data_IF_617861295729
#
_entry.id   IF_617861295729
#
_cell.length_a   1.000
_cell.length_b   1.000
_cell.length_c   1.000
_cell.angle_alpha   90.00
_cell.angle_beta   90.00
_cell.angle_gamma   90.00
#
_symmetry.space_group_name_H-M   'P 1'
#
loop_
_entity.id
_entity.type
_entity.pdbx_description
1 polymer ?
#
# COMPACT_ATOMS: atom_id res chain seq x y z
N UNK A 1 -15.96 12.43 22.23
CA UNK A 1 -16.44 11.59 21.03
C UNK A 1 -16.92 10.32 20.99
N UNK A 2 -18.29 10.26 20.30
CA UNK A 2 -18.67 8.45 20.61
C UNK A 2 -18.18 7.93 19.82
N UNK A 3 -17.32 6.93 19.67
CA UNK A 3 -17.01 6.11 18.50
C UNK A 3 -18.02 5.48 17.17
N UNK A 4 -17.90 6.58 16.33
CA UNK A 4 -18.41 6.31 15.28
C UNK A 4 -18.17 5.09 14.65
N UNK A 5 -18.94 4.28 14.81
CA UNK A 5 -18.61 2.27 14.76
C UNK A 5 -18.80 2.56 13.10
N UNK A 6 -18.33 1.38 12.82
CA UNK A 6 -17.91 1.27 11.28
C UNK A 6 -19.44 0.91 10.58
N UNK A 7 -19.46 1.86 9.43
CA UNK A 7 -21.03 1.61 8.53
C UNK A 7 -21.11 -0.12 8.59
N UNK A 8 -22.18 -0.63 8.62
CA UNK A 8 -22.72 -2.09 8.50
C UNK A 8 -22.58 -2.36 6.82
N UNK A 9 -22.44 -2.00 6.24
CA UNK A 9 -21.66 -2.28 4.61
C UNK A 9 -19.89 -2.11 5.30
N UNK A 10 -19.57 -2.02 5.92
CA UNK A 10 -17.78 -2.03 5.74
C UNK A 10 -17.83 -3.40 6.93
N UNK A 11 -18.88 -3.52 8.24
CA UNK A 11 -18.99 -5.04 8.85
C UNK A 11 -19.04 -6.13 7.92
N UNK A 12 -20.09 -6.02 7.13
CA UNK A 12 -20.61 -7.32 6.44
C UNK A 12 -19.11 -7.44 5.02
N UNK A 13 -19.01 -6.23 5.09
CA UNK A 13 -17.74 -6.11 3.60
C UNK A 13 -16.24 -7.28 4.57
N UNK A 14 -16.27 -6.80 5.96
CA UNK A 14 -14.86 -7.29 6.60
C UNK A 14 -15.31 -8.76 6.89
N UNK A 15 -16.89 -9.17 7.35
CA UNK A 15 -17.27 -10.49 7.70
C UNK A 15 -16.75 -11.35 6.08
N UNK A 16 -17.55 -11.44 4.86
CA UNK A 16 -16.99 -11.79 3.91
C UNK A 16 -16.20 -11.63 3.25
N UNK A 17 -15.01 -10.94 3.75
CA UNK A 17 -13.44 -11.18 3.52
C UNK A 17 -12.87 -12.32 4.38
N UNK A 18 -13.11 -12.40 5.47
CA UNK A 18 -12.62 -13.38 6.60
C UNK A 18 -13.57 -14.18 6.34
N UNK A 19 -14.94 -14.57 6.03
CA UNK A 19 -15.74 -15.42 5.29
C UNK A 19 -14.49 -16.65 4.08
N UNK A 20 -14.32 -15.34 3.01
CA UNK A 20 -13.54 -15.93 2.29
C UNK A 20 -12.07 -16.22 2.38
N UNK A 21 -11.41 -15.74 3.30
CA UNK A 21 -10.09 -16.37 3.68
C UNK A 21 -10.04 -17.25 4.25
N UNK A 22 -11.63 -17.58 5.32
CA UNK A 22 -11.50 -19.29 6.04
C UNK A 22 -12.04 -19.94 5.16
N UNK A 23 -12.91 -20.07 4.09
CA UNK A 23 -12.79 -20.73 2.91
C UNK A 23 -11.36 -21.12 2.28
N UNK A 24 -10.81 -20.41 1.41
CA UNK A 24 -9.39 -20.43 1.17
C UNK A 24 -9.10 -21.50 1.85
N UNK A 25 -8.44 -20.83 2.98
CA UNK A 25 -7.53 -21.43 3.78
C UNK A 25 -8.24 -23.08 3.80
N UNK A 26 -9.25 -23.21 3.67
CA UNK A 26 -9.93 -24.84 4.25
C UNK A 26 -9.49 -25.81 2.47
N UNK A 27 -10.20 -24.91 1.66
CA UNK A 27 -10.12 -25.38 0.10
C UNK A 27 -8.51 -25.72 0.24
N UNK A 28 -7.66 -24.88 0.46
CA UNK A 28 -5.95 -25.23 0.06
C UNK A 28 -5.59 -26.62 0.71
N UNK A 29 -6.11 -26.68 2.13
CA UNK A 29 -5.95 -27.76 3.16
C UNK A 29 -6.65 -29.13 2.89
N UNK A 30 -7.68 -28.69 1.83
CA UNK A 30 -8.68 -30.22 1.13
C UNK A 30 -7.34 -30.47 0.05
N UNK A 31 -7.60 -29.83 -0.58
CA UNK A 31 -6.42 -29.90 -1.69
C UNK A 31 -5.43 -30.88 -1.80
N UNK A 32 -4.29 -30.09 -0.66
CA UNK A 32 -3.37 -30.55 -0.14
C UNK A 32 -3.13 -32.13 0.55
N UNK A 33 -4.77 -32.50 0.60
CA UNK A 33 -4.90 -33.75 1.31
C UNK A 33 -5.42 -34.47 0.21
N UNK A 34 -6.11 -34.22 -0.65
CA UNK A 34 -6.42 -34.67 -1.90
C UNK A 34 -5.16 -35.90 -2.75
N UNK A 35 -4.58 -34.27 -3.34
CA UNK A 35 -3.53 -34.52 -4.06
C UNK A 35 -2.03 -33.51 -3.21
N UNK A 36 -0.96 -34.54 -2.96
CA UNK A 36 -0.01 -33.83 -2.27
C UNK A 36 1.17 -33.74 -2.96
N UNK A 37 0.78 -33.70 -4.52
CA UNK A 37 2.27 -33.52 -5.17
C UNK A 37 1.78 -31.51 -5.96
N UNK A 38 0.14 -31.17 -5.72
CA UNK A 38 0.03 -30.13 -6.46
C UNK A 38 1.03 -29.04 -5.56
N UNK A 39 1.62 -28.09 -6.29
CA UNK A 39 2.16 -27.29 -5.73
C UNK A 39 1.43 -25.46 -5.33
N UNK A 40 1.17 -26.00 -4.24
CA UNK A 40 0.01 -24.70 -3.56
C UNK A 40 1.16 -23.48 -2.78
N UNK A 41 2.08 -23.57 -3.14
CA UNK A 41 3.45 -22.50 -2.69
C UNK A 41 2.53 -21.12 -2.72
N UNK A 42 2.45 -20.76 -4.25
CA UNK A 42 1.37 -19.53 -4.95
C UNK A 42 0.69 -19.01 -3.68
N UNK A 43 -0.56 -19.53 -4.08
CA UNK A 43 -2.18 -19.15 -2.71
C UNK A 43 -1.44 -19.50 -1.68
N UNK A 44 -1.05 -20.45 -1.22
CA UNK A 44 -0.41 -20.42 0.35
C UNK A 44 -0.08 -18.97 0.84
N UNK A 45 1.32 -18.45 -0.07
CA UNK A 45 1.56 -17.02 0.37
C UNK A 45 0.93 -15.89 0.21
N UNK A 46 -0.34 -15.70 -0.51
CA UNK A 46 -1.41 -15.20 -0.57
C UNK A 46 -2.39 -14.88 0.56
N UNK A 47 -3.17 -16.65 1.01
CA UNK A 47 -3.74 -16.53 1.88
C UNK A 47 -3.04 -16.11 3.30
N UNK A 48 -1.60 -16.68 3.55
CA UNK A 48 -0.98 -16.16 4.67
C UNK A 48 -0.68 -14.50 4.95
N UNK A 49 -0.65 -14.11 3.62
CA UNK A 49 -0.04 -12.20 3.67
C UNK A 49 -1.65 -11.50 4.23
N UNK A 50 -2.70 -11.89 3.05
CA UNK A 50 -3.84 -11.76 3.86
C UNK A 50 -4.21 -11.72 5.23
N UNK A 51 -4.06 -12.93 5.97
CA UNK A 51 -4.34 -12.81 6.98
C UNK A 51 -3.52 -12.06 8.32
N UNK A 52 -2.28 -12.08 7.73
CA UNK A 52 -1.50 -10.83 8.75
C UNK A 52 -2.43 -9.16 8.10
N UNK A 53 -2.88 -8.88 6.95
CA UNK A 53 -3.28 -7.68 6.43
C UNK A 53 -4.38 -7.52 6.64
N UNK A 54 -5.56 -8.50 7.20
CA UNK A 54 -7.05 -8.34 7.40
C UNK A 54 -7.07 -8.44 8.64
N UNK A 55 -6.41 -9.03 9.33
CA UNK A 55 -7.11 -9.14 11.32
C UNK A 55 -6.61 -7.65 11.42
N UNK A 56 -5.41 -7.43 11.76
CA UNK A 56 -4.73 -5.97 12.24
C UNK A 56 -5.78 -4.96 11.92
N UNK A 57 -6.08 -5.03 10.23
CA UNK A 57 -7.08 -3.92 9.61
C UNK A 57 -8.59 -4.20 9.98
N UNK A 58 -9.34 -5.39 9.95
CA UNK A 58 -10.71 -5.53 10.17
C UNK A 58 -10.71 -4.94 12.15
N UNK A 59 -9.67 -5.63 12.84
CA UNK A 59 -9.61 -4.84 14.87
C UNK A 59 -10.02 -3.64 14.67
N UNK A 60 -8.88 -2.62 14.03
CA UNK A 60 -8.80 -1.59 14.05
C UNK A 60 -9.79 -1.03 13.46
N UNK A 61 -10.36 -1.01 12.42
CA UNK A 61 -11.57 -0.08 11.81
C UNK A 61 -12.57 -0.28 12.31
N UNK A 62 -12.50 -1.86 13.05
CA UNK A 62 -14.05 -1.69 13.68
C UNK A 62 -14.32 -1.34 15.20
N UNK A 63 -12.99 -0.98 15.95
CA UNK A 63 -12.93 -0.51 17.19
C UNK A 63 -12.92 1.08 17.38
N UNK A 64 -11.97 1.74 16.37
CA UNK A 64 -11.91 3.17 16.34
C UNK A 64 -10.91 3.81 15.24
N UNK A 65 -11.29 4.68 14.74
CA UNK A 65 -10.63 5.47 13.83
C UNK A 65 -9.22 6.13 14.72
N UNK A 66 -8.86 6.20 15.70
CA UNK A 66 -7.62 6.89 16.42
C UNK A 66 -6.50 5.19 16.27
N UNK A 67 -7.10 3.96 17.03
CA UNK A 67 -6.18 2.86 16.17
C UNK A 67 -6.11 2.66 14.81
N UNK A 68 -6.97 2.60 14.15
CA UNK A 68 -6.62 2.51 12.53
C UNK A 68 -5.55 3.64 12.14
N UNK A 69 -5.84 4.95 12.39
CA UNK A 69 -4.40 5.64 11.92
C UNK A 69 -3.12 5.49 12.67
N UNK A 70 -3.10 4.80 14.14
CA UNK A 70 -2.01 4.36 15.07
C UNK A 70 -1.45 2.95 14.02
N UNK A 71 -2.55 1.88 13.32
CA UNK A 71 -1.84 1.02 12.72
C UNK A 71 -1.54 1.45 10.99
N UNK A 72 -2.12 2.49 10.78
CA UNK A 72 -0.91 3.20 9.47
C UNK A 72 0.22 3.86 9.31
N UNK A 73 -0.07 4.58 10.87
CA UNK A 73 1.60 5.01 11.11
C UNK A 73 2.61 3.61 11.60
N UNK A 74 2.07 3.28 12.32
CA UNK A 74 3.03 1.76 12.22
C UNK A 74 3.60 0.89 11.04
N UNK A 75 2.44 0.80 10.08
CA UNK A 75 2.71 0.23 8.92
C UNK A 75 3.70 0.96 8.63
N UNK A 76 3.69 2.62 8.18
CA UNK A 76 4.83 3.68 7.30
C UNK A 76 6.17 3.01 8.59
N UNK A 77 6.24 3.03 9.59
CA UNK A 77 7.32 3.16 10.35
C UNK A 77 8.30 1.59 9.94
N UNK A 78 7.31 0.79 10.03
CA UNK A 78 7.94 -0.64 9.12
C UNK A 78 8.19 -0.96 8.01
N UNK A 79 7.73 -0.17 7.08
CA UNK A 79 8.34 -0.01 6.05
C UNK A 79 9.20 0.82 5.40
N UNK A 80 9.29 2.28 6.16
CA UNK A 80 10.15 2.76 6.58
C UNK A 80 11.57 2.60 6.78
N UNK A 81 11.65 1.35 7.73
CA UNK A 81 12.47 0.84 8.67
C UNK A 81 13.19 -0.26 7.45
N UNK A 82 11.91 -0.92 7.06
CA UNK A 82 12.44 -1.96 5.55
C UNK A 82 13.29 -1.45 4.41
N UNK A 83 12.38 -0.15 4.05
CA UNK A 83 13.83 0.57 2.78
C UNK A 83 14.68 1.04 3.38
N UNK A 84 14.85 1.97 4.52
CA UNK A 84 16.29 2.22 5.07
C UNK A 84 17.52 1.12 5.57
N UNK A 85 16.59 -0.46 5.68
CA UNK A 85 17.94 -1.23 6.10
C UNK A 85 18.47 -1.97 4.24
N UNK A 86 17.61 -1.37 3.42
CA UNK A 86 18.20 -2.02 2.28
C UNK A 86 19.40 -0.88 1.35
N UNK A 87 19.19 0.41 1.78
CA UNK A 87 19.70 1.48 1.12
C UNK A 87 20.74 1.85 1.72
N UNK A 88 22.38 1.63 0.87
CA UNK A 88 23.29 1.70 1.52
C UNK A 88 23.61 3.12 1.82
N UNK A 89 23.36 3.91 2.98
CA UNK A 89 23.57 4.91 3.94
C UNK A 89 24.77 4.92 4.65
N UNK A 90 25.07 6.06 4.77
CA UNK A 90 26.54 6.18 5.26
C UNK A 90 26.76 6.38 6.60
N UNK A 91 27.55 6.11 7.38
CA UNK A 91 27.65 6.00 9.16
C UNK A 91 27.14 7.27 9.42
N UNK A 92 27.93 8.82 8.93
CA UNK A 92 27.49 9.97 9.81
C UNK A 92 26.15 9.80 9.40
N UNK A 93 25.64 9.63 8.57
CA UNK A 93 24.26 10.31 8.04
C UNK A 93 23.23 9.68 8.77
N UNK A 94 23.74 8.77 9.74
CA UNK A 94 22.30 7.62 10.36
C UNK A 94 21.80 8.65 11.39
N UNK A 95 21.94 9.41 11.66
CA UNK A 95 21.73 10.54 12.78
C UNK A 95 20.28 11.13 12.09
N UNK A 96 19.95 11.36 10.54
CA UNK A 96 19.26 11.87 9.57
C UNK A 96 17.98 10.88 9.88
N UNK A 97 18.24 9.71 9.74
CA UNK A 97 17.39 8.84 9.71
C UNK A 97 15.94 8.58 10.80
N UNK A 98 16.58 9.66 12.17
CA UNK A 98 15.49 9.47 13.69
C UNK A 98 15.41 10.83 13.06
N UNK A 99 15.53 11.49 12.15
CA UNK A 99 14.74 13.17 11.95
C UNK A 99 13.88 12.33 10.74
N UNK A 100 13.93 11.73 10.32
CA UNK A 100 13.08 10.96 9.27
C UNK A 100 12.24 10.03 10.27
N UNK A 101 11.97 9.91 11.04
CA UNK A 101 11.26 8.44 12.02
C UNK A 101 10.55 9.85 12.90
N UNK A 102 11.14 10.40 12.78
CA UNK A 102 10.20 11.50 13.89
C UNK A 102 8.94 12.47 12.69
N UNK A 103 9.16 12.76 11.52
CA UNK A 103 8.23 12.75 10.40
C UNK A 103 6.88 12.16 10.89
N UNK A 104 7.24 10.91 10.60
CA UNK A 104 5.28 9.65 11.20
C UNK A 104 5.02 10.26 12.24
N UNK A 105 4.77 10.32 13.44
CA UNK A 105 4.02 11.26 14.42
C UNK A 105 3.90 12.61 13.92
N UNK A 106 4.75 13.52 13.69
CA UNK A 106 3.95 14.44 12.83
C UNK A 106 2.77 14.46 11.82
N UNK A 107 3.21 13.62 10.58
CA UNK A 107 2.23 13.59 9.55
C UNK A 107 1.03 13.04 10.20
N UNK A 108 1.33 11.62 10.78
CA UNK A 108 0.18 11.27 11.41
C UNK A 108 -1.08 12.07 12.28
N UNK A 109 -0.39 13.00 12.88
CA UNK A 109 -1.06 14.15 14.30
C UNK A 109 -1.79 14.83 13.00
N UNK A 110 -1.06 15.52 12.42
CA UNK A 110 -2.00 16.13 10.97
C UNK A 110 -3.25 15.52 10.47
N UNK A 111 -3.31 14.10 10.44
CA UNK A 111 -4.39 13.21 10.14
C UNK A 111 -5.36 13.23 11.05
N UNK A 112 -4.64 13.43 11.98
CA UNK A 112 -5.98 12.95 13.59
C UNK A 112 -6.34 14.25 13.56
N UNK A 113 -5.39 15.69 13.60
CA UNK A 113 -6.63 16.78 13.35
C UNK A 113 -7.36 16.76 12.25
N UNK A 114 -7.16 16.01 11.27
CA UNK A 114 -8.18 16.41 10.04
C UNK A 114 -7.84 17.51 9.28
N UNK A 115 -5.79 18.07 9.21
CA UNK A 115 -5.29 19.06 8.79
C UNK A 115 -4.94 19.36 7.44
N UNK A 116 -5.89 19.37 6.22
CA UNK A 116 -5.62 18.81 5.10
C UNK A 116 -4.43 19.54 4.97
N UNK A 117 -4.41 20.47 4.81
CA UNK A 117 -2.94 22.06 3.97
C UNK A 117 -1.86 21.10 4.88
N UNK A 118 -1.56 21.15 6.11
CA UNK A 118 -0.68 20.72 6.69
C UNK A 118 -0.11 18.83 6.38
N UNK A 119 -1.46 18.36 6.23
CA UNK A 119 -0.68 16.71 5.77
C UNK A 119 0.12 16.59 4.30
N UNK A 120 -0.81 17.86 3.55
CA UNK A 120 -0.07 17.72 1.94
C UNK A 120 1.51 18.45 1.95
N UNK A 121 1.37 19.46 2.52
CA UNK A 121 2.78 20.11 2.42
C UNK A 121 3.69 19.50 3.30
N UNK A 122 3.58 18.70 4.55
CA UNK A 122 4.45 18.87 5.52
C UNK A 122 5.98 18.12 4.80
N UNK A 123 5.58 16.68 4.03
CA UNK A 123 6.52 15.66 3.77
C UNK A 123 7.12 16.05 2.38
N UNK A 124 6.33 16.73 1.50
CA UNK A 124 6.81 17.50 -0.20
C UNK A 124 7.56 18.53 0.13
N UNK A 125 7.21 19.51 1.02
CA UNK A 125 7.85 20.80 0.67
C UNK A 125 8.78 20.79 2.46
N UNK A 126 7.77 20.60 3.66
CA UNK A 126 8.56 21.25 4.82
C UNK A 126 9.64 20.00 5.29
N UNK A 127 9.71 18.76 5.11
CA UNK A 127 11.04 17.96 5.40
C UNK A 127 11.82 18.10 4.19
N UNK A 128 11.27 18.21 2.21
CA UNK A 128 12.51 18.44 1.67
C UNK A 128 13.16 19.87 1.94
N UNK A 129 12.69 20.32 2.66
CA UNK A 129 13.37 22.10 2.56
C UNK A 129 14.76 21.40 4.03
N UNK A 130 14.07 21.05 5.44
CA UNK A 130 14.87 20.82 6.24
C UNK A 130 15.98 19.01 6.06
N UNK A 131 15.51 18.67 5.85
CA UNK A 131 16.57 17.40 5.41
C UNK A 131 17.74 17.77 5.33
N UNK A 132 17.90 18.90 3.71
CA UNK A 132 19.45 18.99 3.73
C UNK A 132 20.16 19.78 4.62
N UNK A 133 19.26 20.55 5.29
CA UNK A 133 20.21 21.64 5.89
C UNK A 133 20.24 20.77 7.42
N UNK A 134 19.72 19.64 7.99
CA UNK A 134 20.12 18.70 8.74
C UNK A 134 21.05 18.23 8.76
N UNK A 135 21.94 17.67 7.52
CA UNK A 135 23.00 17.06 6.53
C UNK A 135 24.34 17.89 6.83
N UNK A 136 23.99 18.98 6.60
CA UNK A 136 24.78 20.05 6.17
C UNK A 136 25.56 20.16 7.62
N UNK A 137 24.57 20.22 8.90
CA UNK A 137 24.89 20.98 10.06
C UNK A 137 25.49 19.25 10.70
N UNK A 138 26.13 18.35 9.86
CA UNK A 138 26.65 17.48 10.57
C UNK A 138 28.23 16.99 10.07
N UNK A 139 28.07 18.57 9.10
CA UNK A 139 29.97 19.15 8.68
C UNK A 139 29.88 18.19 7.50
N UNK A 140 29.10 17.25 6.88
CA UNK A 140 29.95 16.36 5.82
C UNK A 140 29.12 16.64 4.41
N UNK A 141 29.56 17.26 3.55
CA UNK A 141 28.55 17.79 2.06
C UNK A 141 28.91 16.61 0.91
N UNK A 142 30.06 15.73 1.16
CA UNK A 142 29.99 14.75 -0.11
C UNK A 142 28.71 13.89 0.35
N UNK A 143 27.99 13.63 -0.47
CA UNK A 143 27.18 12.73 -1.59
C UNK A 143 25.70 13.44 -0.66
N UNK A 144 25.74 14.58 -0.27
CA UNK A 144 24.44 15.68 0.29
C UNK A 144 23.25 15.56 -0.72
N UNK A 145 23.12 15.40 -2.01
CA UNK A 145 22.15 15.65 -3.07
C UNK A 145 22.02 13.66 -2.77
N UNK A 146 22.31 13.05 -3.14
CA UNK A 146 22.08 11.22 -2.41
C UNK A 146 21.79 10.85 -1.16
N UNK A 147 21.90 11.53 -0.22
CA UNK A 147 21.56 11.26 0.66
C UNK A 147 20.33 11.92 1.18
N UNK A 148 19.90 12.88 0.75
CA UNK A 148 18.90 13.59 0.76
C UNK A 148 17.92 13.23 -0.19
N UNK A 149 18.02 12.99 -1.10
CA UNK A 149 16.98 12.21 -2.23
C UNK A 149 16.77 11.03 -1.87
N UNK A 150 17.44 10.43 -1.53
CA UNK A 150 17.11 9.08 -1.06
C UNK A 150 16.21 8.51 0.41
N UNK A 151 16.42 9.42 0.89
CA UNK A 151 15.66 9.82 2.44
C UNK A 151 14.48 9.97 1.68
N UNK A 152 14.45 11.65 1.34
CA UNK A 152 13.05 12.41 0.61
C UNK A 152 12.09 11.62 -0.14
N UNK A 153 12.64 10.34 -0.97
CA UNK A 153 11.72 9.06 -1.68
C UNK A 153 11.36 8.14 -0.85
N UNK A 154 12.17 7.62 0.35
CA UNK A 154 11.64 7.07 1.15
C UNK A 154 10.66 7.39 2.01
N UNK A 155 10.50 8.50 2.81
CA UNK A 155 9.52 9.39 3.01
C UNK A 155 8.25 9.47 2.31
N UNK A 156 8.34 9.71 1.08
CA UNK A 156 7.58 9.75 -0.22
C UNK A 156 6.34 8.75 -0.56
N UNK A 157 7.38 7.65 -0.74
CA UNK A 157 6.56 6.33 -1.24
C UNK A 157 6.17 5.81 0.33
N UNK A 158 6.92 5.32 1.68
CA UNK A 158 6.38 4.68 2.50
C UNK A 158 5.65 4.98 3.73
N UNK A 159 5.59 6.34 3.93
CA UNK A 159 5.22 7.68 5.00
C UNK A 159 3.86 8.13 4.36
N UNK A 160 4.33 9.31 3.19
CA UNK A 160 3.64 10.20 2.53
C UNK A 160 2.28 9.38 1.81
N UNK A 161 2.67 8.36 0.90
CA UNK A 161 2.34 7.65 0.45
C UNK A 161 1.05 6.67 1.11
N UNK A 162 1.36 6.10 2.24
CA UNK A 162 0.30 5.05 3.03
C UNK A 162 -0.76 6.01 3.82
N UNK A 163 0.01 7.64 4.72
CA UNK A 163 -0.60 8.41 5.20
C UNK A 163 -2.20 8.76 4.39
N UNK A 164 -2.02 8.63 3.29
CA UNK A 164 -3.25 8.82 2.27
C UNK A 164 -4.00 7.48 2.78
N UNK A 165 -3.72 6.65 2.95
CA UNK A 165 -4.94 5.40 3.25
C UNK A 165 -5.72 5.94 4.30
N UNK A 166 -4.39 6.14 5.33
CA UNK A 166 -5.28 7.07 6.87
C UNK A 166 -6.17 7.85 6.76
N UNK A 167 -5.67 9.42 5.66
CA UNK A 167 -6.67 9.97 5.71
C UNK A 167 -8.05 9.95 5.06
N UNK A 168 -8.03 9.06 4.06
CA UNK A 168 -9.45 8.36 3.96
C UNK A 168 -9.94 8.36 5.14
N UNK A 169 -9.49 7.85 5.92
CA UNK A 169 -10.64 7.23 7.62
C UNK A 169 -10.95 8.40 8.14
N UNK A 170 -10.35 9.69 7.90
CA UNK A 170 -11.02 10.91 8.84
C UNK A 170 -11.76 11.62 7.70
N UNK A 171 -11.88 11.66 6.39
CA UNK A 171 -12.50 11.99 5.74
C UNK A 171 -14.43 12.17 6.43
N UNK A 172 -14.70 13.32 6.46
CA UNK A 172 -15.94 13.91 6.58
C UNK A 172 -17.26 12.68 6.34
N UNK A 173 -18.04 11.85 7.23
CA UNK A 173 -19.15 11.07 6.66
C UNK A 173 -19.83 11.26 5.47
N UNK A 174 -20.29 12.83 5.52
CA UNK A 174 -20.82 13.13 4.26
C UNK A 174 -20.56 13.03 2.85
N UNK A 175 -19.03 12.99 2.95
CA UNK A 175 -18.22 12.46 1.65
C UNK A 175 -18.74 10.65 1.40
N UNK A 176 -19.06 10.20 2.60
CA UNK A 176 -19.40 8.47 1.97
C UNK A 176 -20.27 8.39 2.47
N UNK A 177 -21.91 8.47 2.66
CA UNK A 177 -22.92 7.83 3.44
C UNK A 177 -22.89 5.98 2.94
N UNK A 178 -22.72 5.49 2.56
CA UNK A 178 -22.71 3.95 2.35
C UNK A 178 -21.40 3.19 3.46
N UNK A 179 -20.15 4.14 3.02
CA UNK A 179 -19.20 3.01 3.77
C UNK A 179 -18.55 3.75 4.89
N UNK A 180 -18.52 5.26 4.94
CA UNK A 180 -17.79 6.50 5.37
C UNK A 180 -16.16 6.80 4.94
N UNK A 181 -15.39 6.83 5.86
CA UNK A 181 -13.73 6.89 5.34
C UNK A 181 -13.05 4.93 5.24
N UNK A 182 -13.84 4.45 6.38
CA UNK A 182 -13.53 3.11 6.00
C UNK A 182 -13.71 2.30 4.43
N UNK A 183 -15.05 2.89 4.24
CA UNK A 183 -15.48 2.39 3.24
C UNK A 183 -14.54 2.34 1.62
N UNK A 184 -14.19 3.64 1.85
CA UNK A 184 -12.55 3.95 0.80
C UNK A 184 -11.84 3.06 1.18
N UNK A 185 -11.17 3.06 2.13
CA UNK A 185 -9.95 2.41 2.58
C UNK A 185 -9.84 0.70 2.03
N UNK A 186 -11.03 0.06 2.70
CA UNK A 186 -11.78 -1.39 2.42
C UNK A 186 -11.50 -1.10 0.85
N UNK A 187 -12.41 -0.30 -0.22
CA UNK A 187 -12.21 -0.55 -1.40
C UNK A 187 -10.63 -0.53 -2.05
N UNK A 188 -9.95 0.31 -1.55
CA UNK A 188 -8.86 0.40 -2.38
C UNK A 188 -7.81 -0.84 -2.28
N UNK A 189 -7.77 -1.07 -0.80
CA UNK A 189 -7.30 -2.39 -0.54
C UNK A 189 -7.48 -3.79 -1.58
N UNK A 190 -8.93 -3.52 -1.34
CA UNK A 190 -9.27 -5.17 -2.00
C UNK A 190 -8.93 -4.88 -3.48
N UNK A 191 -9.35 -3.76 -4.34
CA UNK A 191 -9.08 -3.48 -5.54
C UNK A 191 -7.29 -3.72 -6.01
N UNK A 192 -6.71 -3.17 -5.65
CA UNK A 192 -5.15 -3.21 -5.25
C UNK A 192 -4.20 -4.94 -5.17
N UNK A 193 -5.22 -5.27 -3.97
CA UNK A 193 -4.44 -6.58 -3.60
C UNK A 193 -5.15 -7.44 -4.31
N UNK A 194 -6.26 -7.48 -4.93
CA UNK A 194 -6.93 -8.33 -5.70
C UNK A 194 -6.02 -8.13 -7.02
N UNK A 195 -5.91 -7.15 -7.97
CA UNK A 195 -4.84 -6.83 -8.88
C UNK A 195 -3.69 -7.77 -8.98
N UNK A 196 -2.67 -7.36 -7.56
CA UNK A 196 -1.76 -7.78 -7.55
C UNK A 196 -1.79 -9.80 -8.01
N UNK A 197 -3.12 -10.37 -7.39
CA UNK A 197 -3.52 -11.14 -7.40
C UNK A 197 -3.46 -11.87 -9.02
N UNK A 198 -4.54 -11.26 -9.14
CA UNK A 198 -5.13 -11.50 -11.17
C UNK A 198 -3.85 -11.07 -11.53
N UNK A 199 -2.96 -10.19 -11.67
CA UNK A 199 -1.94 -9.98 -12.59
C UNK A 199 -0.85 -11.16 -12.35
N UNK A 200 -0.68 -11.91 -11.13
CA UNK A 200 0.37 -12.94 -10.49
C UNK A 200 -0.37 -14.24 -11.28
N UNK A 201 -1.65 -14.58 -11.27
CA UNK A 201 -1.99 -15.53 -11.67
C UNK A 201 -1.98 -15.42 -12.80
N UNK A 202 -2.37 -14.17 -14.17
CA UNK A 202 -2.36 -14.68 -15.29
C UNK A 202 -0.95 -14.23 -15.89
N UNK A 203 -0.50 -13.59 -15.89
CA UNK A 203 1.20 -13.41 -16.10
C UNK A 203 1.74 -14.85 -16.03
N UNK A 204 1.33 -15.29 -15.38
CA UNK A 204 2.10 -16.90 -15.37
C UNK A 204 1.18 -18.13 -16.03
N UNK A 205 -0.27 -17.43 -16.55
CA UNK A 205 -0.89 -18.73 -17.40
C UNK A 205 -0.79 -18.49 -18.60
N UNK A 206 -1.01 -17.03 -19.11
CA UNK A 206 -0.77 -16.24 -20.70
C UNK A 206 -0.04 -15.51 -21.10
N UNK A 207 0.70 -14.78 -20.28
CA UNK A 207 1.59 -14.21 -19.80
C UNK A 207 2.62 -14.35 -21.21
N UNK A 208 3.37 -13.85 -21.95
CA UNK A 208 4.24 -13.85 -22.74
C UNK A 208 5.10 -12.54 -22.89
N UNK A 209 5.16 -11.44 -23.19
CA UNK A 209 5.42 -10.32 -23.25
C UNK A 209 5.71 -9.42 -22.23
N UNK A 210 6.74 -9.41 -21.57
CA UNK A 210 7.13 -8.66 -20.34
C UNK A 210 6.46 -6.96 -20.59
N UNK A 211 6.12 -6.23 -19.73
CA UNK A 211 5.75 -5.11 -19.83
C UNK A 211 6.92 -4.12 -19.62
N UNK A 212 8.07 -4.37 -18.65
CA UNK A 212 9.08 -3.99 -18.26
C UNK A 212 10.61 -4.63 -18.72
N UNK A 213 10.97 -5.15 -19.41
CA UNK A 213 11.90 -6.14 -20.01
C UNK A 213 13.28 -5.78 -19.45
N UNK A 214 13.61 -4.91 -19.18
CA UNK A 214 14.82 -4.40 -18.66
C UNK A 214 14.66 -4.41 -16.80
N UNK A 215 13.38 -4.41 -16.22
CA UNK A 215 13.38 -4.92 -15.06
C UNK A 215 13.15 -6.19 -14.61
N UNK A 216 13.57 -6.63 -13.44
CA UNK A 216 13.40 -8.19 -13.11
C UNK A 216 12.16 -8.55 -13.05
N UNK A 217 11.01 -7.43 -12.94
CA UNK A 217 9.77 -7.98 -13.08
C UNK A 217 9.08 -8.33 -13.75
N UNK A 218 8.23 -9.74 -13.36
CA UNK A 218 7.37 -10.91 -13.93
C UNK A 218 6.65 -9.89 -14.43
N UNK A 219 6.35 -8.91 -14.60
CA UNK A 219 4.92 -8.42 -15.30
C UNK A 219 4.32 -8.73 -16.85
N UNK A 220 3.49 -8.81 -17.08
CA UNK A 220 3.16 -9.22 -18.96
C UNK A 220 1.75 -7.88 -19.11
N UNK A 221 2.28 -7.76 -20.46
CA UNK A 221 0.90 -6.93 -21.05
C UNK A 221 -0.24 -8.08 -20.98
N UNK A 222 -0.24 -9.18 -21.08
CA UNK A 222 -1.63 -9.81 -20.89
C UNK A 222 -1.90 -9.90 -19.63
N UNK A 223 -1.33 -10.04 -18.76
CA UNK A 223 -1.91 -9.38 -17.10
C UNK A 223 -1.93 -8.36 -16.90
N UNK A 224 -1.49 -7.11 -17.36
CA UNK A 224 -2.25 -6.12 -17.22
C UNK A 224 -3.20 -5.89 -17.39
N UNK A 225 -3.65 -6.21 -18.73
CA UNK A 225 -4.89 -6.24 -19.78
C UNK A 225 -6.59 -7.05 -18.59
N UNK A 226 -5.65 -7.85 -18.52
CA UNK A 226 -6.78 -9.01 -17.81
C UNK A 226 -6.74 -8.73 -16.02
N UNK A 227 -5.91 -8.36 -15.51
CA UNK A 227 -5.93 -7.70 -13.69
C UNK A 227 -6.38 -6.41 -14.21
N UNK A 228 -6.30 -5.35 -14.76
CA UNK A 228 -7.33 -4.15 -14.89
C UNK A 228 -8.27 -4.51 -15.42
N UNK A 229 -8.77 -5.16 -16.36
CA UNK A 229 -9.86 -5.62 -16.54
C UNK A 229 -10.88 -6.04 -15.23
N UNK A 230 -10.08 -6.87 -14.66
CA UNK A 230 -10.80 -7.33 -13.48
C UNK A 230 -11.14 -6.44 -12.08
N UNK A 231 -10.13 -5.56 -12.03
CA UNK A 231 -10.30 -4.48 -11.12
C UNK A 231 -11.57 -3.13 -11.45
N UNK A 232 -11.29 -3.06 -12.69
CA UNK A 232 -12.60 -2.16 -13.12
C UNK A 232 -14.11 -3.12 -12.84
N UNK A 233 -14.08 -4.04 -13.30
CA UNK A 233 -15.32 -5.09 -13.07
C UNK A 233 -15.47 -4.93 -11.58
N UNK A 234 -14.57 -5.55 -10.46
CA UNK A 234 -14.88 -5.54 -9.29
C UNK A 234 -14.98 -4.31 -8.74
N UNK A 235 -14.72 -3.06 -9.34
CA UNK A 235 -14.57 -1.78 -8.76
C UNK A 235 -16.05 -1.00 -9.17
N UNK A 236 -17.01 -2.07 -10.11
CA UNK A 236 -18.46 -1.05 -10.29
C UNK A 236 -19.19 -2.29 -9.42
N UNK A 237 -18.66 -3.18 -8.93
CA UNK A 237 -19.27 -3.82 -7.81
C UNK A 237 -19.62 -3.40 -6.54
N UNK A 238 -18.31 -3.22 -5.90
CA UNK A 238 -18.05 -3.40 -4.59
C UNK A 238 -18.05 -1.22 -4.78
N UNK A 239 -18.39 -0.63 -5.21
CA UNK A 239 -18.52 0.91 -5.28
C UNK A 239 -19.82 1.05 -4.57
N UNK A 240 -20.91 0.49 -5.26
CA UNK A 240 -22.10 0.67 -4.81
C UNK A 240 -22.43 -0.46 -2.78
N UNK A 241 -21.54 -0.85 -2.92
CA UNK A 241 -21.31 -0.95 -1.73
C UNK A 241 -20.40 -0.07 -0.22
N UNK A 242 -19.10 0.14 -0.35
CA UNK A 242 -18.21 0.56 -0.41
C UNK A 242 -18.08 2.03 -0.10
N UNK A 243 -18.56 2.76 -1.38
CA UNK A 243 -18.32 4.13 -1.50
C UNK A 243 -19.76 4.92 -2.61
N UNK A 244 -19.68 6.16 -2.71
CA UNK A 244 -20.51 6.79 -3.26
C UNK A 244 -20.30 6.90 -4.60
N UNK A 245 -19.11 6.35 -5.43
CA UNK A 245 -19.19 6.56 -7.14
C UNK A 245 -19.77 6.33 -7.36
N UNK A 246 -20.26 7.27 -9.02
CA UNK A 246 -21.04 6.94 -10.00
C UNK A 246 -20.40 5.71 -10.97
N UNK A 247 -21.48 5.61 -11.78
CA UNK A 247 -20.73 4.13 -12.37
C UNK A 247 -19.50 4.58 -13.26
N UNK A 248 -19.60 5.44 -13.70
CA UNK A 248 -18.26 6.24 -14.88
C UNK A 248 -16.87 6.55 -13.82
N UNK A 249 -17.57 7.05 -12.33
CA UNK A 249 -16.52 7.33 -11.44
C UNK A 249 -15.84 6.14 -11.02
N UNK A 250 -16.30 4.82 -10.92
CA UNK A 250 -15.92 3.29 -10.75
C UNK A 250 -15.31 2.87 -11.73
N UNK A 251 -15.90 3.15 -12.86
CA UNK A 251 -15.07 2.54 -14.33
C UNK A 251 -13.32 3.41 -13.78
N UNK A 252 -13.64 4.62 -14.04
CA UNK A 252 -12.37 5.80 -13.97
C UNK A 252 -11.37 4.75 -12.74
N UNK A 253 -12.01 5.34 -11.05
CA UNK A 253 -11.10 4.64 -9.96
C UNK A 253 -10.74 2.96 -10.17
N UNK A 254 -11.26 1.81 -10.95
CA UNK A 254 -11.22 0.87 -10.98
C UNK A 254 -9.86 1.00 -11.98
N UNK A 255 -9.82 1.83 -13.03
CA UNK A 255 -8.58 1.90 -14.20
C UNK A 255 -6.88 2.56 -13.34
N UNK A 256 -7.75 3.92 -12.78
CA UNK A 256 -6.26 4.36 -11.87
C UNK A 256 -6.01 3.41 -10.65
N UNK A 257 -6.39 2.37 -10.40
CA UNK A 257 -6.37 1.65 -8.90
C UNK A 257 -5.03 0.21 -9.97
N UNK A 258 -5.71 0.23 -10.68
CA UNK A 258 -5.77 -1.21 -11.99
C UNK A 258 -4.04 -0.58 -12.16
N UNK A 259 -4.20 0.55 -13.18
CA UNK A 259 -2.83 0.82 -13.94
C UNK A 259 -1.83 1.29 -12.75
N UNK A 260 -2.12 1.99 -11.77
CA UNK A 260 -1.29 2.68 -10.46
C UNK A 260 -0.52 1.74 -10.16
N UNK A 261 -1.19 0.42 -9.59
CA UNK A 261 -0.46 -0.22 -8.89
C UNK A 261 0.63 -1.33 -9.36
N UNK A 262 0.26 -1.38 -10.88
CA UNK A 262 1.27 -2.23 -11.78
C UNK A 262 2.33 -1.12 -11.65
N UNK A 263 2.07 0.11 -12.01
CA UNK A 263 3.31 0.83 -12.24
C UNK A 263 3.82 0.87 -10.75
N UNK A 264 3.25 1.10 -9.65
CA UNK A 264 3.99 1.44 -8.45
C UNK A 264 4.91 0.33 -8.08
N UNK A 265 4.52 -1.08 -8.37
CA UNK A 265 4.96 -2.27 -8.58
C UNK A 265 6.30 -2.35 -9.01
N UNK A 266 6.17 -1.99 -10.18
CA UNK A 266 7.19 -1.91 -11.34
C UNK A 266 8.30 -0.74 -10.94
N UNK A 267 8.13 0.72 -10.36
CA UNK A 267 9.31 1.30 -9.73
C UNK A 267 9.90 0.64 -8.14
N UNK A 268 9.08 -0.11 -7.18
CA UNK A 268 9.50 -0.52 -6.79
C UNK A 268 10.47 -1.63 -6.94
N UNK A 269 10.50 -2.40 -7.49
CA UNK A 269 10.84 -3.97 -8.05
C UNK A 269 12.16 -2.68 -9.16
N UNK A 270 12.29 -1.82 -9.61
CA UNK A 270 13.01 -1.10 -10.33
C UNK A 270 14.54 -0.53 -9.47
N UNK A 271 13.68 -0.21 -8.23
CA UNK A 271 14.44 0.55 -7.18
C UNK A 271 15.08 -0.40 -6.44
N UNK A 272 14.42 -2.09 -6.22
CA UNK A 272 15.60 -3.36 -6.00
C UNK A 272 16.46 -3.62 -6.42
N UNK A 273 16.48 -3.51 -8.03
CA UNK A 273 17.31 -4.09 -9.11
C UNK A 273 18.32 -2.87 -8.65
N UNK A 274 18.28 -1.62 -8.46
CA UNK A 274 19.22 -0.37 -8.53
C UNK A 274 20.25 -0.79 -7.25
N UNK A 275 19.74 -0.95 -6.78
CA UNK A 275 20.01 -1.48 -5.34
C UNK A 275 21.22 -2.32 -4.82
N UNK A 276 20.88 -3.70 -6.00
CA UNK A 276 21.90 -4.48 -5.78
C UNK A 276 20.84 -5.84 -5.24
N UNK A 277 19.79 -5.79 -4.80
CA UNK A 277 19.27 -6.97 -3.64
C UNK A 277 18.71 -7.84 -4.62
N UNK A 278 19.37 -9.07 -4.67
CA UNK A 278 19.15 -10.44 -5.01
C UNK A 278 17.66 -10.78 -4.75
N UNK A 279 16.89 -11.39 -5.73
CA UNK A 279 15.66 -11.69 -5.21
C UNK A 279 15.37 -13.26 -4.72
N UNK A 280 16.95 -13.77 -4.84
CA UNK A 280 17.36 -15.35 -4.21
C UNK A 280 18.00 -15.37 -2.94
N UNK A 281 18.28 -14.37 -2.22
CA UNK A 281 18.91 -14.54 -0.59
C UNK A 281 17.57 -14.54 0.24
N UNK A 282 17.17 -15.89 0.61
CA UNK A 282 15.98 -16.15 1.64
C UNK A 282 16.09 -15.82 2.66
N UNK A 283 17.66 -15.30 3.07
CA UNK A 283 17.89 -13.74 4.43
C UNK A 283 17.18 -12.90 4.20
N UNK A 284 17.42 -12.34 2.71
CA UNK A 284 17.03 -10.46 2.52
C UNK A 284 15.41 -10.73 2.21
N UNK A 285 15.17 -11.43 2.05
CA UNK A 285 13.30 -11.68 1.58
C UNK A 285 12.50 -11.75 3.14
N UNK A 286 12.97 -12.01 4.04
CA UNK A 286 12.75 -11.79 5.54
C UNK A 286 12.53 -10.49 5.56
N UNK A 287 13.24 -9.44 5.47
CA UNK A 287 13.44 -8.07 6.21
C UNK A 287 12.75 -7.06 4.97
N UNK A 288 12.09 -7.40 4.03
CA UNK A 288 11.48 -6.78 2.86
C UNK A 288 9.82 -7.11 2.87
N UNK A 289 9.05 -7.74 3.35
CA UNK A 289 7.78 -8.44 3.69
C UNK A 289 6.92 -7.66 3.43
N UNK A 290 7.09 -6.15 4.12
CA UNK A 290 6.00 -5.58 4.28
C UNK A 290 6.30 -4.55 2.97
N UNK A 291 7.00 -4.01 2.81
CA UNK A 291 7.32 -3.22 1.55
C UNK A 291 6.74 -3.94 0.43
N UNK A 292 6.97 -5.27 0.51
CA UNK A 292 6.62 -6.13 -0.57
C UNK A 292 4.98 -6.06 -0.93
N UNK A 293 4.48 -5.56 0.21
CA UNK A 293 3.12 -5.78 0.58
C UNK A 293 2.35 -4.85 0.07
N UNK A 294 3.11 -3.76 -0.03
CA UNK A 294 2.97 -2.58 -0.17
C UNK A 294 2.88 -1.68 -1.24
N UNK A 295 3.97 -2.25 -1.54
CA UNK A 295 4.63 -1.20 -3.11
C UNK A 295 3.60 -0.78 -3.74
N UNK A 296 2.63 -1.88 -4.44
CA UNK A 296 1.14 -0.75 -5.25
C UNK A 296 0.61 -0.34 -4.28
N UNK A 297 0.30 0.04 -3.00
CA UNK A 297 -0.47 0.12 -2.45
C UNK A 297 0.01 1.92 -1.93
N UNK A 298 1.02 2.16 -1.94
CA UNK A 298 2.36 3.22 -1.72
C UNK A 298 1.99 4.31 -3.06
N UNK A 299 1.90 3.76 -4.37
CA UNK A 299 1.28 4.26 -5.17
C UNK A 299 -0.28 4.99 -5.22
N UNK A 300 -1.09 3.30 -5.77
CA UNK A 300 -2.29 3.92 -5.35
C UNK A 300 -3.53 4.87 -4.44
N UNK A 301 -2.47 4.80 -3.37
CA UNK A 301 -3.32 5.33 -1.86
C UNK A 301 -3.41 7.15 -2.74
N UNK A 302 -2.36 7.31 -2.72
CA UNK A 302 -2.38 9.22 -3.11
C UNK A 302 -3.23 9.01 -4.84
N UNK A 303 -2.90 8.30 -5.52
CA UNK A 303 -3.60 8.35 -6.62
C UNK A 303 -5.13 8.32 -6.29
N UNK A 304 -5.69 7.62 -6.26
CA UNK A 304 -7.04 7.25 -5.48
C UNK A 304 -7.39 8.43 -4.80
N UNK A 305 -6.81 9.00 -4.03
CA UNK A 305 -7.35 9.98 -2.91
C UNK A 305 -7.23 11.52 -3.58
N UNK A 306 -5.92 11.48 -4.94
CA UNK A 306 -6.62 12.76 -5.49
C UNK A 306 -7.64 12.90 -6.36
N UNK A 307 -7.77 11.64 -6.97
CA UNK A 307 -9.18 11.01 -7.96
C UNK A 307 -10.22 11.17 -6.98
N UNK A 308 -10.42 11.12 -5.67
CA UNK A 308 -11.71 10.78 -5.04
C UNK A 308 -11.84 12.61 -5.06
N UNK A 309 -10.54 13.72 -4.82
CA UNK A 309 -10.77 15.16 -4.58
C UNK A 309 -11.25 15.65 -5.66
N UNK A 310 -10.91 15.20 -6.80
CA UNK A 310 -11.07 16.08 -8.49
C UNK A 310 -12.74 15.47 -8.47
N UNK A 311 -13.25 14.71 -8.15
CA UNK A 311 -14.84 13.75 -8.91
C UNK A 311 -15.66 14.49 -8.00
#
# INVERSE_FOLDING_TARGET
>A
MRPELASPNVLWTLGSILFLLALATVSKKIVQRINPRIDLSLPAHYINTWWIIVIPLALAIATSKGLSILLFAFVSFMALKEFFSIIPIRRTDRRVLFWAYLTIPIQYYWIAKNWFEMFVIFIPVIVFLILPVRVILIGNISGLVKTTGVIQWGLMTTVFGISHLAYLLVLPPKYNPNGGGAGFVLYLILLNQLNDIAHAISGKAIGHLSVFPNLRSQKTYEGLVFATSLTVFLSLLLSQLLTPLTHIESVLAGLVIGLGGVIGDAIMSGLKQDLGIKQNNTNEQMYTRILDNMDSLMYTAPLFFYFLKIT
#
